data_IF_490014981879
#
_entry.id   IF_490014981879
#
_cell.length_a   1.000
_cell.length_b   1.000
_cell.length_c   1.000
_cell.angle_alpha   90.00
_cell.angle_beta   90.00
_cell.angle_gamma   90.00
#
_symmetry.space_group_name_H-M   'P 1'
#
loop_
_entity.id
_entity.type
_entity.pdbx_description
1 polymer ?
#
# COMPACT_ATOMS: atom_id res chain seq x y z
N UNK A 1 -35.70 96.92 -22.53
CA UNK A 1 -36.99 95.69 -22.52
C UNK A 1 -37.17 94.70 -22.91
N UNK A 2 -36.89 94.67 -24.17
CA UNK A 2 -36.90 93.34 -24.87
C UNK A 2 -35.47 92.30 -24.48
N UNK A 3 -34.53 92.64 -24.13
CA UNK A 3 -33.22 92.13 -23.79
C UNK A 3 -33.12 91.24 -22.58
N UNK A 4 -33.70 91.76 -21.25
CA UNK A 4 -34.32 91.39 -20.11
C UNK A 4 -35.25 90.22 -20.28
N UNK A 5 -36.44 90.07 -21.30
CA UNK A 5 -37.25 89.00 -21.39
C UNK A 5 -36.37 88.05 -21.92
N UNK A 6 -35.72 88.05 -23.14
CA UNK A 6 -35.06 87.56 -23.57
C UNK A 6 -33.50 86.41 -22.97
N UNK A 7 -33.64 87.35 -22.07
CA UNK A 7 -32.87 86.21 -21.05
C UNK A 7 -33.35 86.00 -20.11
N UNK A 8 -34.44 85.89 -19.55
CA UNK A 8 -35.35 85.17 -18.63
C UNK A 8 -35.69 83.69 -19.32
N UNK A 9 -35.97 84.33 -20.85
CA UNK A 9 -36.12 82.78 -21.52
C UNK A 9 -34.94 82.27 -21.73
N UNK A 10 -33.57 82.52 -22.25
CA UNK A 10 -32.87 81.68 -22.16
C UNK A 10 -32.34 80.95 -20.87
N UNK A 11 -32.19 81.88 -19.58
CA UNK A 11 -32.55 81.39 -18.51
C UNK A 11 -33.27 80.10 -18.22
N UNK A 12 -34.69 79.81 -18.04
CA UNK A 12 -35.57 79.28 -17.95
C UNK A 12 -35.12 77.91 -18.81
N UNK A 13 -34.47 77.80 -20.17
CA UNK A 13 -34.21 76.94 -20.79
C UNK A 13 -33.39 76.24 -20.47
N UNK A 14 -32.05 77.02 -19.82
CA UNK A 14 -30.95 76.05 -19.29
C UNK A 14 -31.20 75.31 -18.43
N UNK A 15 -32.57 75.64 -17.61
CA UNK A 15 -32.90 75.45 -16.47
C UNK A 15 -33.84 74.18 -16.33
N UNK A 16 -34.40 74.10 -17.55
CA UNK A 16 -36.11 72.61 -18.26
C UNK A 16 -34.37 71.93 -18.46
N UNK A 17 -33.35 72.04 -18.94
CA UNK A 17 -31.74 71.23 -19.91
C UNK A 17 -31.48 70.37 -18.42
N UNK A 18 -30.95 71.44 -17.22
CA UNK A 18 -30.48 70.74 -16.66
C UNK A 18 -31.05 70.18 -15.41
N UNK A 19 -32.85 70.36 -15.43
CA UNK A 19 -33.41 69.44 -15.06
C UNK A 19 -33.73 67.80 -15.20
N UNK A 20 -33.81 68.01 -17.31
CA UNK A 20 -34.02 66.51 -17.77
C UNK A 20 -32.76 65.66 -17.41
N UNK A 21 -31.25 66.25 -17.34
CA UNK A 21 -30.31 65.64 -17.51
C UNK A 21 -30.16 65.30 -15.61
N UNK A 22 -30.90 65.57 -14.97
CA UNK A 22 -30.92 65.60 -13.37
C UNK A 22 -32.32 64.09 -13.19
N UNK A 23 -33.05 64.44 -14.45
CA UNK A 23 -34.21 63.33 -14.35
C UNK A 23 -33.53 62.03 -14.72
N UNK A 24 -32.78 62.03 -16.35
CA UNK A 24 -32.42 61.26 -17.03
C UNK A 24 -30.76 60.19 -15.95
N UNK A 25 -29.70 61.09 -14.68
CA UNK A 25 -29.95 59.98 -13.97
C UNK A 25 -30.82 59.53 -12.61
N UNK A 26 -31.32 60.54 -12.51
CA UNK A 26 -32.30 59.38 -11.44
C UNK A 26 -33.02 58.53 -11.93
N UNK A 27 -33.19 58.47 -13.07
CA UNK A 27 -33.52 56.86 -13.85
C UNK A 27 -32.80 55.98 -13.72
N UNK A 28 -31.64 56.28 -14.44
CA UNK A 28 -30.42 55.74 -13.90
C UNK A 28 -30.04 54.93 -12.52
N UNK A 29 -30.56 55.42 -11.75
CA UNK A 29 -30.40 55.30 -10.21
C UNK A 29 -31.36 54.20 -9.85
N UNK A 30 -32.45 54.52 -10.30
CA UNK A 30 -33.70 53.84 -10.50
C UNK A 30 -33.71 52.34 -11.05
N UNK A 31 -33.11 52.85 -11.89
CA UNK A 31 -32.41 51.37 -12.40
C UNK A 31 -31.55 50.15 -11.90
N UNK A 32 -30.75 51.01 -11.33
CA UNK A 32 -29.61 50.17 -10.83
C UNK A 32 -29.90 49.93 -8.92
N UNK A 33 -30.76 50.10 -8.48
CA UNK A 33 -32.06 50.23 -7.13
C UNK A 33 -32.63 48.98 -7.55
N UNK A 34 -33.52 48.84 -8.83
CA UNK A 34 -34.10 47.78 -8.99
C UNK A 34 -33.39 46.33 -9.19
N UNK A 35 -32.22 46.80 -9.43
CA UNK A 35 -31.38 45.12 -9.23
C UNK A 35 -30.47 44.40 -8.09
N UNK A 36 -31.01 45.61 -7.01
CA UNK A 36 -30.59 45.15 -5.84
C UNK A 36 -31.30 43.74 -5.43
N UNK A 37 -32.47 43.71 -5.03
CA UNK A 37 -33.59 42.69 -4.72
C UNK A 37 -33.28 41.76 -5.11
N UNK A 38 -32.68 41.34 -6.32
CA UNK A 38 -32.48 39.56 -6.53
C UNK A 38 -30.91 39.42 -6.86
N UNK A 39 -30.30 40.57 -6.38
CA UNK A 39 -28.73 40.12 -5.98
C UNK A 39 -28.35 40.01 -4.66
N UNK A 40 -29.33 40.57 -3.65
CA UNK A 40 -29.95 40.13 -2.50
C UNK A 40 -30.21 38.99 -1.77
N UNK A 41 -31.39 38.73 -2.39
CA UNK A 41 -32.18 36.81 -2.79
C UNK A 41 -30.82 35.96 -3.13
N UNK A 42 -29.84 36.14 -4.16
CA UNK A 42 -28.71 35.88 -4.19
C UNK A 42 -27.57 35.26 -3.33
N UNK A 43 -27.57 36.54 -2.61
CA UNK A 43 -26.51 36.37 -1.68
C UNK A 43 -27.24 35.39 -0.63
N UNK A 44 -28.72 35.27 -0.03
CA UNK A 44 -28.89 34.90 0.86
C UNK A 44 -28.97 32.91 0.12
N UNK A 45 -29.65 32.85 -0.72
CA UNK A 45 -29.35 31.64 -1.25
C UNK A 45 -27.82 30.82 -1.28
N UNK A 46 -27.26 31.73 -1.54
CA UNK A 46 -25.78 31.15 -1.71
C UNK A 46 -25.30 30.80 0.08
N UNK A 47 -25.32 31.87 0.72
CA UNK A 47 -25.24 31.70 2.04
C UNK A 47 -26.07 30.38 2.95
N UNK A 48 -27.17 30.23 2.46
CA UNK A 48 -27.98 28.60 2.75
C UNK A 48 -26.85 27.28 2.13
N UNK A 49 -26.65 27.43 0.99
CA UNK A 49 -25.79 26.72 -0.08
C UNK A 49 -24.32 25.76 0.80
N UNK A 50 -23.82 27.28 1.69
CA UNK A 50 -22.58 26.81 2.29
C UNK A 50 -23.03 26.65 3.68
N UNK A 51 -24.23 26.81 4.71
CA UNK A 51 -24.11 26.21 5.58
C UNK A 51 -24.74 25.05 5.58
N UNK A 52 -24.76 24.57 4.10
CA UNK A 52 -25.71 23.17 3.82
C UNK A 52 -23.95 22.28 3.66
N UNK A 53 -23.15 22.72 2.81
CA UNK A 53 -22.28 21.99 2.95
C UNK A 53 -21.24 21.92 3.65
N UNK A 54 -21.48 23.08 5.04
CA UNK A 54 -20.73 23.28 6.06
C UNK A 54 -21.16 21.88 6.91
N UNK A 55 -22.50 21.50 6.80
CA UNK A 55 -23.02 20.62 8.33
C UNK A 55 -22.49 19.37 7.39
N UNK A 56 -22.72 18.97 5.87
CA UNK A 56 -21.80 17.89 4.91
C UNK A 56 -20.31 17.68 5.35
N UNK A 57 -19.76 18.83 5.51
CA UNK A 57 -18.33 18.24 6.00
C UNK A 57 -18.14 18.26 7.29
N UNK A 58 -18.80 18.73 7.68
CA UNK A 58 -18.83 18.15 9.62
C UNK A 58 -19.06 16.65 9.94
N UNK A 59 -19.85 15.85 9.43
CA UNK A 59 -20.32 14.78 9.02
C UNK A 59 -19.65 13.59 8.46
N UNK A 60 -18.77 14.66 7.47
CA UNK A 60 -17.50 13.91 7.04
C UNK A 60 -16.30 13.72 7.81
N UNK A 61 -16.07 14.39 8.58
CA UNK A 61 -15.13 14.68 9.94
C UNK A 61 -15.52 13.61 10.83
N UNK A 62 -16.40 13.17 11.58
CA UNK A 62 -17.11 12.57 11.99
C UNK A 62 -16.81 10.99 12.15
N UNK A 63 -17.18 10.74 10.48
CA UNK A 63 -17.37 9.92 9.79
C UNK A 63 -15.76 9.18 9.96
N UNK A 64 -14.76 10.21 9.72
CA UNK A 64 -13.28 9.51 9.54
C UNK A 64 -13.11 9.61 10.52
N UNK A 65 -13.52 9.96 11.99
CA UNK A 65 -12.75 9.69 13.37
C UNK A 65 -13.61 8.41 13.52
N UNK A 66 -14.69 7.46 13.36
CA UNK A 66 -15.40 6.61 13.48
C UNK A 66 -14.41 5.74 12.76
N UNK A 67 -13.70 6.39 11.65
CA UNK A 67 -13.02 4.44 10.96
C UNK A 67 -11.70 4.58 11.06
N UNK A 68 -11.08 5.72 12.04
CA UNK A 68 -9.74 6.13 12.46
C UNK A 68 -9.87 5.07 13.92
N UNK A 69 -10.79 5.14 14.72
CA UNK A 69 -10.98 4.43 15.93
C UNK A 69 -11.69 3.10 15.86
N UNK A 70 -12.00 2.85 14.57
CA UNK A 70 -12.28 1.24 14.07
C UNK A 70 -11.22 0.51 13.80
N UNK A 71 -9.85 1.29 12.86
CA UNK A 71 -8.64 0.35 12.92
C UNK A 71 -7.58 0.74 14.00
N UNK A 72 -7.57 1.61 14.81
CA UNK A 72 -7.32 1.55 15.92
C UNK A 72 -7.42 0.12 16.99
N UNK A 73 -8.62 -0.29 16.91
CA UNK A 73 -9.12 -1.25 17.84
C UNK A 73 -8.72 -2.02 16.68
N UNK A 74 -9.13 -2.67 15.87
CA UNK A 74 -8.39 -3.36 14.76
C UNK A 74 -6.93 -3.65 15.04
N UNK A 75 -5.85 -2.69 15.31
CA UNK A 75 -4.18 -2.66 15.66
C UNK A 75 -4.42 -3.35 16.93
N UNK A 76 -5.34 -3.11 18.02
CA UNK A 76 -4.99 -3.45 19.34
C UNK A 76 -5.43 -5.00 19.47
N UNK A 77 -6.57 -5.14 18.35
CA UNK A 77 -6.94 -6.72 18.41
C UNK A 77 -5.95 -7.63 17.60
N UNK A 78 -5.27 -7.13 17.34
CA UNK A 78 -4.14 -7.68 16.01
C UNK A 78 -3.17 -8.18 17.23
N UNK A 79 -2.80 -6.94 17.87
CA UNK A 79 -1.26 -7.56 18.64
C UNK A 79 -2.02 -8.36 19.97
N UNK A 80 -3.20 -8.64 20.42
CA UNK A 80 -3.10 -9.37 21.36
C UNK A 80 -3.64 -10.59 20.73
N UNK A 81 -3.90 -11.36 19.61
CA UNK A 81 -4.09 -12.38 18.38
C UNK A 81 -2.64 -12.74 18.50
N UNK A 82 -1.44 -11.73 18.15
CA UNK A 82 -0.05 -12.14 17.75
C UNK A 82 0.29 -12.60 19.08
N UNK A 83 -0.43 -11.88 20.62
CA UNK A 83 0.56 -12.41 21.48
C UNK A 83 0.06 -13.67 21.65
N UNK A 84 -1.73 -13.71 21.86
CA UNK A 84 -1.85 -15.50 21.60
C UNK A 84 -1.54 -16.36 21.15
N UNK A 85 -1.33 -16.10 19.49
CA UNK A 85 -0.35 -16.77 19.07
C UNK A 85 1.17 -17.09 19.56
N UNK A 86 1.64 -16.55 20.02
CA UNK A 86 3.23 -16.55 20.51
C UNK A 86 2.96 -17.23 22.19
N UNK A 87 1.78 -16.97 22.59
CA UNK A 87 1.62 -18.08 23.96
C UNK A 87 1.11 -19.53 23.52
N UNK A 88 0.88 -19.54 22.66
CA UNK A 88 -0.10 -21.25 21.72
C UNK A 88 1.57 -21.54 21.63
N UNK A 89 2.47 -20.94 20.59
CA UNK A 89 3.67 -21.32 20.38
C UNK A 89 4.73 -21.74 21.36
N UNK A 90 4.94 -20.98 22.69
CA UNK A 90 5.43 -21.53 24.03
C UNK A 90 4.77 -22.69 24.01
N UNK A 91 3.55 -22.84 24.45
CA UNK A 91 2.98 -23.93 24.94
C UNK A 91 3.04 -25.20 24.48
N UNK A 92 2.94 -25.30 22.88
CA UNK A 92 3.09 -26.04 21.95
C UNK A 92 4.64 -26.64 22.04
N UNK A 93 5.40 -25.94 22.23
CA UNK A 93 6.92 -25.94 22.36
C UNK A 93 7.51 -26.49 23.75
N UNK A 94 6.52 -26.10 25.10
CA UNK A 94 6.54 -26.66 26.04
C UNK A 94 6.28 -27.86 26.60
N UNK A 95 5.75 -28.41 25.85
CA UNK A 95 5.15 -30.02 25.60
C UNK A 95 6.64 -31.00 24.62
N UNK A 96 7.40 -29.99 24.33
CA UNK A 96 8.60 -31.02 23.43
C UNK A 96 9.24 -29.48 23.00
N UNK A 97 10.56 -30.02 23.83
CA UNK A 97 11.78 -29.13 22.93
C UNK A 97 11.67 -27.58 23.14
N UNK A 98 13.02 -27.63 24.30
CA UNK A 98 12.80 -26.06 25.01
C UNK A 98 13.29 -25.31 23.21
N UNK A 99 13.32 -24.40 23.05
CA UNK A 99 13.68 -23.01 21.81
C UNK A 99 14.05 -22.00 22.77
N UNK A 100 15.32 -22.64 23.13
CA UNK A 100 15.97 -21.60 23.82
C UNK A 100 17.00 -20.64 22.93
N UNK A 101 16.45 -19.28 22.70
CA UNK A 101 17.57 -18.57 21.47
C UNK A 101 16.96 -18.58 19.80
N UNK A 102 16.09 -17.95 19.78
CA UNK A 102 16.57 -17.34 18.66
C UNK A 102 14.89 -16.30 18.38
N UNK A 103 15.13 -14.71 17.89
CA UNK A 103 14.26 -14.05 17.77
C UNK A 103 13.02 -14.53 16.25
N UNK A 104 12.14 -14.41 16.66
CA UNK A 104 11.09 -15.01 15.87
C UNK A 104 10.51 -14.21 14.35
N UNK A 105 10.96 -12.91 15.16
CA UNK A 105 10.32 -11.44 14.12
C UNK A 105 11.28 -10.45 12.75
N UNK A 106 12.53 -11.35 12.83
CA UNK A 106 12.92 -10.64 11.59
C UNK A 106 13.79 -11.31 10.65
N UNK A 107 13.22 -13.08 10.20
CA UNK A 107 13.30 -13.60 9.39
C UNK A 107 12.12 -13.64 8.11
N UNK A 108 10.78 -13.70 9.13
CA UNK A 108 10.05 -14.21 8.22
C UNK A 108 9.64 -12.80 7.54
N UNK A 109 9.62 -11.91 7.88
CA UNK A 109 9.24 -9.94 7.44
C UNK A 109 10.26 -10.28 6.34
N UNK A 110 11.93 -10.55 5.90
CA UNK A 110 12.92 -10.45 4.71
C UNK A 110 12.66 -11.27 3.92
N UNK A 111 11.81 -12.17 4.13
CA UNK A 111 11.92 -13.53 2.94
C UNK A 111 11.02 -13.42 2.59
N UNK A 112 9.38 -12.88 2.97
CA UNK A 112 8.73 -12.05 1.88
C UNK A 112 9.18 -11.62 0.79
N UNK A 113 9.25 -10.38 1.22
CA UNK A 113 10.39 -9.33 0.24
C UNK A 113 11.44 -9.66 -0.74
N UNK A 114 12.07 -10.81 -0.49
CA UNK A 114 12.86 -11.68 -0.98
C UNK A 114 12.52 -12.49 -2.03
N UNK A 115 11.52 -13.28 -1.61
CA UNK A 115 10.79 -14.43 -3.17
C UNK A 115 9.47 -14.08 -3.28
N UNK A 116 9.13 -12.93 -2.87
CA UNK A 116 7.70 -12.47 -3.76
C UNK A 116 7.72 -12.49 -5.14
N UNK A 117 8.73 -13.16 -6.08
CA UNK A 117 8.90 -13.19 -7.12
C UNK A 117 9.21 -14.43 -7.74
N UNK A 118 9.63 -15.35 -6.86
CA UNK A 118 10.11 -16.78 -6.90
C UNK A 118 9.34 -17.89 -7.34
N UNK A 119 9.49 -19.06 -7.87
CA UNK A 119 8.97 -20.38 -8.33
C UNK A 119 7.98 -20.84 -6.46
N UNK A 120 7.20 -21.20 -6.41
CA UNK A 120 6.32 -20.96 -4.83
C UNK A 120 6.70 -22.18 -3.92
N UNK A 121 7.52 -23.46 -4.58
CA UNK A 121 8.50 -24.04 -3.98
C UNK A 121 9.53 -23.43 -2.79
N UNK A 122 9.81 -22.64 -2.98
CA UNK A 122 10.96 -21.21 -2.33
C UNK A 122 10.57 -21.09 -0.92
N UNK A 123 9.21 -19.99 -1.29
CA UNK A 123 8.62 -19.59 -0.22
C UNK A 123 8.32 -20.66 1.13
N UNK A 124 7.54 -21.96 -0.02
CA UNK A 124 7.30 -22.92 1.33
C UNK A 124 7.94 -23.57 1.92
N UNK A 125 9.72 -23.46 1.07
CA UNK A 125 10.30 -24.50 2.20
C UNK A 125 11.03 -23.38 3.26
N UNK A 126 11.58 -21.98 3.08
CA UNK A 126 11.35 -21.21 4.00
C UNK A 126 10.40 -20.84 4.84
N UNK A 127 9.28 -21.09 4.67
CA UNK A 127 8.10 -20.75 5.62
C UNK A 127 7.93 -21.85 6.53
N UNK A 128 8.12 -23.67 6.25
CA UNK A 128 8.48 -24.47 6.81
C UNK A 128 9.49 -24.69 7.54
N UNK A 129 10.37 -23.54 7.39
CA UNK A 129 11.80 -23.78 8.19
C UNK A 129 11.23 -23.51 9.80
N UNK A 130 10.31 -22.33 9.94
CA UNK A 130 10.09 -22.28 11.39
C UNK A 130 9.10 -23.22 12.34
N UNK A 131 8.26 -24.18 11.46
CA UNK A 131 7.34 -25.05 12.06
C UNK A 131 8.00 -26.71 12.42
N UNK A 132 9.13 -26.92 11.49
CA UNK A 132 9.25 -28.40 11.56
C UNK A 132 10.26 -28.51 12.82
N UNK A 133 10.41 -29.89 13.14
CA UNK A 133 11.14 -29.93 14.68
C UNK A 133 12.69 -30.57 13.57
N UNK A 134 12.88 -30.79 12.66
CA UNK A 134 14.44 -31.38 11.78
C UNK A 134 14.41 -30.24 10.42
N UNK A 135 15.65 -29.63 10.79
CA UNK A 135 16.34 -29.03 9.86
C UNK A 135 17.19 -29.24 8.41
N UNK A 136 17.17 -30.90 8.14
CA UNK A 136 17.53 -31.44 7.33
C UNK A 136 16.40 -31.85 5.81
N UNK A 137 16.98 -31.15 4.86
CA UNK A 137 16.56 -31.44 3.57
C UNK A 137 17.25 -32.22 2.69
N UNK A 138 16.61 -32.99 1.66
CA UNK A 138 17.14 -33.75 1.09
C UNK A 138 16.84 -32.94 -0.15
N UNK A 139 17.72 -32.45 -1.44
CA UNK A 139 17.08 -31.56 -2.39
C UNK A 139 17.62 -33.17 -3.17
N UNK A 140 16.71 -33.35 -4.14
CA UNK A 140 17.07 -34.33 -5.51
C UNK A 140 16.69 -34.04 -6.34
N UNK A 141 18.04 -34.32 -7.56
CA UNK A 141 17.67 -33.60 -8.90
C UNK A 141 18.09 -32.17 -8.91
N UNK A 142 19.15 -31.55 -8.18
CA UNK A 142 19.77 -30.29 -7.22
C UNK A 142 20.47 -29.50 -8.35
N UNK A 143 20.39 -30.39 -9.72
CA UNK A 143 20.87 -29.45 -11.07
C UNK A 143 22.21 -28.36 -10.20
N UNK A 144 21.79 -27.29 -10.57
CA UNK A 144 22.99 -26.18 -10.45
C UNK A 144 22.95 -25.29 -9.30
N UNK A 145 21.79 -26.01 -8.53
CA UNK A 145 21.51 -25.75 -6.97
C UNK A 145 20.81 -24.29 -7.19
N UNK A 146 19.54 -23.90 -7.20
CA UNK A 146 18.76 -23.04 -6.82
C UNK A 146 18.34 -23.18 -5.86
N UNK A 147 17.50 -24.40 -5.61
CA UNK A 147 16.78 -24.94 -4.19
C UNK A 147 17.35 -24.67 -3.42
N UNK A 148 18.66 -25.77 -3.43
CA UNK A 148 19.64 -25.75 -2.39
C UNK A 148 19.84 -24.47 -1.89
N UNK A 149 20.32 -23.49 -2.38
CA UNK A 149 20.63 -22.11 -2.39
C UNK A 149 19.59 -21.54 -1.70
N UNK A 150 18.45 -21.37 -1.83
CA UNK A 150 17.27 -21.14 -0.87
C UNK A 150 16.77 -21.65 0.47
N UNK A 151 17.19 -22.77 0.65
CA UNK A 151 16.85 -24.01 1.50
C UNK A 151 18.13 -23.48 2.06
N UNK A 152 19.54 -23.31 2.08
CA UNK A 152 20.90 -23.47 2.75
C UNK A 152 20.60 -21.83 3.28
N UNK A 153 20.21 -21.11 2.64
CA UNK A 153 19.97 -19.26 2.96
C UNK A 153 18.72 -19.45 4.01
N UNK A 154 17.53 -20.35 3.68
CA UNK A 154 16.77 -20.28 4.95
C UNK A 154 17.08 -20.99 6.75
N UNK A 155 18.25 -21.82 6.38
CA UNK A 155 18.83 -22.71 7.41
C UNK A 155 19.10 -24.08 7.40
N UNK A 156 18.23 -24.96 6.33
CA UNK A 156 18.56 -25.83 6.26
C UNK A 156 20.09 -26.31 6.45
N UNK A 157 19.91 -27.55 7.05
CA UNK A 157 21.05 -28.68 6.42
C UNK A 157 20.65 -29.58 5.21
N UNK A 158 21.53 -28.77 3.89
CA UNK A 158 20.79 -29.73 2.83
C UNK A 158 21.99 -30.95 2.31
N UNK A 159 21.47 -31.85 1.36
CA UNK A 159 22.18 -33.02 1.21
C UNK A 159 21.71 -32.80 -0.17
N UNK A 160 22.64 -32.42 -0.86
CA UNK A 160 21.94 -32.44 -2.48
C UNK A 160 22.51 -32.85 -3.48
N UNK A 161 21.64 -34.06 -4.21
CA UNK A 161 22.31 -35.06 -5.16
C UNK A 161 21.77 -34.90 -6.27
N UNK A 162 22.71 -34.33 -7.06
CA UNK A 162 23.04 -34.24 -8.67
C UNK A 162 23.64 -35.34 -9.52
N UNK A 163 22.86 -36.39 -9.92
CA UNK A 163 23.67 -37.02 -11.18
C UNK A 163 24.52 -37.12 -11.97
N UNK A 164 23.73 -35.79 -12.90
CA UNK A 164 24.99 -35.27 -13.92
C UNK A 164 26.01 -34.41 -13.48
N UNK A 165 27.30 -35.10 -14.03
CA UNK A 165 28.25 -35.03 -13.65
C UNK A 165 28.68 -33.30 -14.42
N UNK A 166 28.27 -32.65 -15.05
CA UNK A 166 28.08 -30.79 -15.15
C UNK A 166 27.49 -30.10 -14.57
N UNK A 167 26.65 -30.21 -14.11
CA UNK A 167 25.22 -29.74 -13.30
C UNK A 167 26.27 -30.04 -11.79
N UNK A 168 26.78 -31.09 -11.69
CA UNK A 168 27.60 -31.24 -10.40
C UNK A 168 28.79 -30.75 -10.02
N UNK A 169 29.84 -30.25 -10.65
CA UNK A 169 30.45 -29.95 -10.56
C UNK A 169 30.47 -28.12 -10.37
N UNK A 170 29.25 -27.56 -10.81
CA UNK A 170 28.90 -26.26 -10.44
C UNK A 170 28.12 -26.42 -9.22
N UNK A 171 27.57 -27.00 -9.00
CA UNK A 171 26.55 -27.32 -7.41
C UNK A 171 28.18 -27.40 -6.57
N UNK A 172 28.88 -28.26 -6.47
CA UNK A 172 29.96 -28.49 -5.79
C UNK A 172 30.37 -27.06 -5.67
N UNK A 173 30.87 -26.59 -6.78
CA UNK A 173 31.71 -25.28 -6.73
C UNK A 173 31.08 -24.16 -6.10
N UNK A 174 29.71 -23.80 -6.46
CA UNK A 174 28.87 -23.14 -5.73
C UNK A 174 29.18 -23.12 -4.09
N UNK A 175 28.72 -24.42 -3.77
CA UNK A 175 28.65 -24.42 -2.40
C UNK A 175 29.85 -24.67 -1.41
N UNK A 176 31.19 -24.52 -2.22
CA UNK A 176 32.21 -25.14 -1.77
C UNK A 176 32.65 -24.04 -0.34
N UNK A 177 33.03 -25.00 0.31
CA UNK A 177 33.16 -24.18 1.61
C UNK A 177 31.57 -24.05 2.46
N UNK A 178 30.43 -23.97 2.47
CA UNK A 178 29.39 -23.96 2.89
C UNK A 178 28.88 -25.21 3.66
N UNK A 179 28.78 -25.08 5.27
CA UNK A 179 28.81 -26.20 5.95
C UNK A 179 27.45 -26.45 6.30
N UNK A 180 26.72 -26.03 6.10
CA UNK A 180 25.48 -26.25 6.03
C UNK A 180 24.89 -27.05 4.47
N UNK A 181 25.69 -27.42 3.66
CA UNK A 181 25.63 -28.00 2.25
C UNK A 181 26.22 -29.14 2.35
N UNK A 182 26.25 -30.15 1.79
CA UNK A 182 26.99 -31.73 1.19
C UNK A 182 26.46 -31.83 0.03
N UNK A 183 27.01 -31.98 -1.30
CA UNK A 183 26.67 -32.26 -2.55
C UNK A 183 27.27 -33.78 -2.92
N UNK A 184 26.07 -34.66 -3.39
CA UNK A 184 26.91 -35.63 -4.38
C UNK A 184 26.22 -36.16 -5.84
N UNK A 185 27.70 -36.30 -6.08
CA UNK A 185 27.53 -36.80 -7.42
C UNK A 185 26.37 -38.15 -7.87
N UNK A 186 25.58 -38.80 -7.57
CA UNK A 186 24.65 -39.66 -7.69
C UNK A 186 23.38 -39.48 -7.55
N UNK A 187 22.13 -40.76 -8.01
CA UNK A 187 20.62 -40.17 -7.81
C UNK A 187 20.12 -41.06 -6.27
N UNK A 188 19.69 -41.37 -6.10
CA UNK A 188 18.85 -41.49 -5.21
C UNK A 188 18.10 -42.79 -5.96
N UNK A 189 17.80 -43.86 -5.44
CA UNK A 189 17.15 -45.02 -5.65
C UNK A 189 16.79 -45.51 -4.53
N UNK A 190 15.95 -46.91 -4.98
CA UNK A 190 15.81 -48.15 -3.75
C UNK A 190 16.58 -48.97 -2.86
N UNK A 191 17.50 -49.01 -4.14
CA UNK A 191 18.83 -49.97 -3.69
C UNK A 191 20.03 -49.51 -4.65
N UNK A 192 20.82 -49.59 -3.74
CA UNK A 192 22.58 -48.80 -4.15
C UNK A 192 22.75 -50.10 -5.54
N UNK A 193 23.05 -49.42 -6.77
CA UNK A 193 23.29 -50.02 -8.51
C UNK A 193 23.76 -48.40 -9.10
N UNK A 194 24.88 -49.11 -10.29
CA UNK A 194 24.57 -47.93 -11.48
C UNK A 194 24.00 -48.64 -12.53
N UNK A 195 23.01 -47.42 -13.16
CA UNK A 195 22.52 -47.40 -14.51
C UNK A 195 23.15 -46.58 -15.49
N UNK A 196 22.69 -46.51 -16.54
CA UNK A 196 22.75 -45.72 -17.64
C UNK A 196 21.98 -44.37 -17.14
N UNK A 197 22.76 -43.08 -16.89
CA UNK A 197 21.62 -41.58 -17.34
C UNK A 197 21.72 -41.45 -18.68
N UNK A 198 20.33 -41.00 -18.81
CA UNK A 198 19.83 -40.55 -20.14
C UNK A 198 20.00 -39.30 -20.34
N UNK A 199 20.46 -38.32 -20.78
CA UNK A 199 20.33 -37.05 -21.36
C UNK A 199 19.85 -36.96 -22.47
N UNK A 200 18.95 -35.74 -22.71
CA UNK A 200 18.24 -34.96 -24.12
C UNK A 200 19.57 -34.17 -24.62
N UNK A 201 19.72 -34.53 -25.96
CA UNK A 201 20.78 -33.55 -26.53
C UNK A 201 20.15 -32.44 -26.84
N UNK A 202 20.17 -31.63 -26.27
CA UNK A 202 19.36 -29.86 -26.89
C UNK A 202 20.33 -29.67 -28.47
#
# INVERSE_FOLDING_TARGET
>A
MQDSFRNRITSLAQQALAIDDVRNKLDRVIGYTERIPPVEAGIYRLQGQIDELKQQLLKVYDMLDSVHARARRADDELLKLLEAVERLHVRTLSGGLQVADMPANLAARRFEDRFAHSEPEYYLAAFLYNFLPNRVLLDVGANEGEYTQVTADAGYRVFAFEPFPEAYRKLEARFAGRENVAAFNFALGAAETTLPFYVAVE
#
